data_IF_373666596580
#
_entry.id   IF_373666596580
#
_cell.length_a   1.000
_cell.length_b   1.000
_cell.length_c   1.000
_cell.angle_alpha   90.00
_cell.angle_beta   90.00
_cell.angle_gamma   90.00
#
_symmetry.space_group_name_H-M   'P 1'
#
loop_
_entity.id
_entity.type
_entity.pdbx_description
1 polymer ?
#
# COMPACT_ATOMS: atom_id res chain seq x y z
N UNK A 1 6.36 43.41 -34.32
CA UNK A 1 6.54 42.31 -34.26
C UNK A 1 7.33 41.05 -33.50
N UNK A 2 6.23 40.94 -32.20
CA UNK A 2 7.00 40.13 -31.20
C UNK A 2 5.21 39.27 -31.14
N UNK A 3 4.40 38.85 -31.86
CA UNK A 3 3.28 38.50 -31.66
C UNK A 3 2.98 37.13 -32.96
N UNK A 4 3.67 36.55 -33.40
CA UNK A 4 3.83 35.90 -34.58
C UNK A 4 4.69 34.89 -34.50
N UNK A 5 5.75 34.12 -33.50
CA UNK A 5 6.37 33.49 -33.75
C UNK A 5 6.02 31.96 -32.51
N UNK A 6 4.77 32.17 -31.79
CA UNK A 6 4.01 31.00 -30.86
C UNK A 6 3.37 30.13 -31.50
N UNK A 7 2.67 30.30 -32.63
CA UNK A 7 1.58 29.27 -33.00
C UNK A 7 2.56 28.67 -34.55
N UNK A 8 3.69 28.67 -34.79
CA UNK A 8 4.09 27.73 -36.08
C UNK A 8 4.56 26.11 -35.33
N UNK A 9 5.34 26.32 -33.86
CA UNK A 9 5.36 25.23 -33.24
C UNK A 9 4.42 24.28 -32.75
N UNK A 10 3.12 24.32 -32.86
CA UNK A 10 1.84 24.03 -31.98
C UNK A 10 1.53 23.03 -33.78
N UNK A 11 1.40 23.43 -34.65
CA UNK A 11 0.84 23.07 -36.18
C UNK A 11 1.96 21.72 -36.75
N UNK A 12 3.39 22.22 -36.52
CA UNK A 12 4.43 20.85 -36.74
C UNK A 12 4.51 19.68 -35.97
N UNK A 13 3.39 19.47 -35.00
CA UNK A 13 3.41 18.64 -33.95
C UNK A 13 2.45 17.37 -34.62
N UNK A 14 1.45 18.33 -35.33
CA UNK A 14 -0.36 17.56 -35.21
C UNK A 14 -0.40 17.02 -36.65
N UNK A 15 0.81 17.45 -37.79
CA UNK A 15 0.82 16.74 -39.06
C UNK A 15 1.87 15.55 -39.51
N UNK A 16 2.71 14.90 -38.51
CA UNK A 16 3.08 13.54 -39.12
C UNK A 16 2.54 12.62 -38.17
N UNK A 17 1.76 11.65 -38.88
CA UNK A 17 1.52 10.41 -39.16
C UNK A 17 0.34 9.65 -38.05
N UNK A 18 -0.73 9.39 -38.16
CA UNK A 18 -1.46 8.67 -38.20
C UNK A 18 -1.15 7.38 -38.42
N UNK A 19 -0.15 6.27 -38.24
CA UNK A 19 -0.53 4.88 -38.45
C UNK A 19 0.79 4.59 -37.44
N UNK A 20 0.98 3.80 -36.25
CA UNK A 20 2.02 3.48 -35.54
C UNK A 20 1.31 3.98 -33.88
N UNK A 21 1.37 2.56 -33.54
CA UNK A 21 1.13 2.32 -31.79
C UNK A 21 2.57 3.24 -31.26
N UNK A 22 2.81 3.79 -30.52
CA UNK A 22 3.99 3.96 -30.00
C UNK A 22 4.28 3.66 -28.66
N UNK A 23 4.63 2.31 -28.67
CA UNK A 23 5.69 1.60 -26.97
C UNK A 23 6.04 3.17 -26.30
N UNK A 24 4.78 2.69 -25.43
CA UNK A 24 5.24 2.85 -23.68
C UNK A 24 4.66 1.67 -23.05
N UNK A 25 4.39 0.52 -23.73
CA UNK A 25 4.42 -0.81 -23.76
C UNK A 25 5.33 -1.82 -23.01
N UNK A 26 6.53 -1.32 -22.98
CA UNK A 26 7.59 -1.79 -22.81
C UNK A 26 8.96 -0.86 -23.20
N UNK A 27 9.94 -0.85 -21.86
CA UNK A 27 10.29 -1.95 -20.27
C UNK A 27 10.88 -0.41 -19.68
N UNK A 28 10.75 -1.17 -18.95
CA UNK A 28 11.67 -0.55 -17.65
C UNK A 28 12.57 -0.80 -17.24
N UNK A 29 12.36 -2.33 -17.87
CA UNK A 29 14.00 -2.85 -17.66
C UNK A 29 14.27 -3.66 -18.52
N UNK A 30 15.72 -4.32 -18.73
CA UNK A 30 16.33 -4.97 -19.56
C UNK A 30 15.11 -6.19 -20.09
N UNK A 31 15.36 -6.66 -21.24
CA UNK A 31 14.79 -8.12 -21.66
C UNK A 31 14.66 -9.16 -20.73
N UNK A 32 16.12 -9.40 -20.45
CA UNK A 32 16.46 -10.49 -19.22
C UNK A 32 15.73 -10.18 -17.90
N UNK A 33 16.29 -9.32 -17.43
CA UNK A 33 14.97 -9.34 -16.16
C UNK A 33 13.67 -8.94 -15.92
N UNK A 34 12.99 -9.00 -17.25
CA UNK A 34 11.63 -9.08 -17.71
C UNK A 34 11.31 -10.44 -18.06
N UNK A 35 12.52 -11.54 -18.66
CA UNK A 35 11.75 -12.89 -18.82
C UNK A 35 11.91 -13.47 -17.38
N UNK A 36 13.17 -12.99 -16.99
CA UNK A 36 13.53 -13.99 -15.45
C UNK A 36 12.16 -14.08 -14.54
N UNK A 37 11.41 -12.55 -14.49
CA UNK A 37 10.17 -12.47 -13.66
C UNK A 37 9.11 -12.51 -13.95
N UNK A 38 9.17 -12.49 -15.36
CA UNK A 38 7.80 -13.69 -16.18
C UNK A 38 8.04 -15.09 -16.16
N UNK A 39 9.28 -15.32 -15.80
CA UNK A 39 9.77 -17.24 -15.46
C UNK A 39 9.64 -17.63 -14.25
N UNK A 40 9.47 -16.64 -13.53
CA UNK A 40 9.39 -17.12 -11.84
C UNK A 40 8.44 -18.43 -11.64
N UNK A 41 8.57 -19.10 -10.72
CA UNK A 41 8.14 -20.24 -10.73
C UNK A 41 7.58 -20.09 -9.60
N UNK A 42 7.23 -19.18 -8.52
CA UNK A 42 7.02 -19.27 -7.72
C UNK A 42 7.22 -17.61 -7.19
N UNK A 43 6.28 -17.17 -5.85
CA UNK A 43 6.63 -15.44 -5.30
C UNK A 43 7.71 -15.53 -5.01
N UNK A 44 8.59 -16.41 -4.03
CA UNK A 44 9.83 -16.19 -3.32
C UNK A 44 10.92 -16.36 -4.82
N UNK A 45 11.00 -16.87 -5.29
CA UNK A 45 11.74 -16.88 -6.63
C UNK A 45 11.74 -15.28 -6.92
N UNK A 46 10.48 -14.58 -7.42
CA UNK A 46 9.79 -13.23 -8.28
C UNK A 46 10.70 -12.18 -7.18
N UNK A 47 10.62 -12.75 -5.94
CA UNK A 47 10.71 -11.57 -4.89
C UNK A 47 12.52 -11.38 -4.50
N UNK A 48 13.31 -13.03 -4.65
CA UNK A 48 14.35 -13.00 -4.83
C UNK A 48 15.52 -12.00 -6.25
N UNK A 49 14.20 -12.37 -7.49
CA UNK A 49 14.94 -12.17 -8.50
C UNK A 49 14.91 -10.39 -8.65
N UNK A 50 13.58 -9.86 -8.05
CA UNK A 50 13.33 -8.33 -7.98
C UNK A 50 14.27 -7.39 -6.51
N UNK A 51 14.87 -8.79 -6.22
CA UNK A 51 15.47 -7.83 -4.87
C UNK A 51 17.10 -7.57 -5.24
N UNK A 52 17.30 -8.85 -6.12
CA UNK A 52 18.47 -8.83 -6.12
C UNK A 52 18.90 -7.81 -7.61
N UNK A 53 18.30 -7.43 -7.83
CA UNK A 53 18.33 -6.62 -9.23
C UNK A 53 18.72 -5.00 -9.04
N UNK A 54 19.50 -4.59 -9.49
CA UNK A 54 20.34 -3.22 -9.53
C UNK A 54 19.27 -2.55 -10.40
N UNK A 55 18.69 -2.91 -10.87
CA UNK A 55 18.20 -2.21 -12.53
C UNK A 55 16.70 -1.65 -11.89
N UNK A 56 16.20 -2.48 -10.93
CA UNK A 56 14.70 -2.23 -10.13
C UNK A 56 15.01 -1.39 -9.38
N UNK A 57 16.18 -1.85 -8.16
CA UNK A 57 16.56 -0.98 -7.60
C UNK A 57 16.69 0.90 -8.34
N UNK A 58 17.50 1.38 -9.07
CA UNK A 58 18.04 2.28 -9.95
C UNK A 58 17.22 2.96 -10.51
N UNK A 59 16.38 1.98 -11.62
CA UNK A 59 15.84 2.70 -12.29
C UNK A 59 14.38 2.71 -12.34
N UNK A 60 13.76 1.83 -11.26
CA UNK A 60 12.18 1.48 -11.03
C UNK A 60 11.58 1.87 -9.45
N UNK A 61 12.39 1.27 -8.80
CA UNK A 61 12.09 1.49 -7.51
C UNK A 61 11.63 2.76 -7.12
N UNK A 62 10.46 3.64 -6.27
CA UNK A 62 10.00 4.95 -6.02
C UNK A 62 10.02 5.84 -7.10
N UNK A 63 10.14 5.24 -8.49
CA UNK A 63 10.70 6.04 -9.60
C UNK A 63 9.30 5.85 -10.56
N UNK A 64 8.56 5.23 -11.19
CA UNK A 64 7.63 4.61 -11.57
C UNK A 64 7.12 3.62 -11.85
N UNK A 65 6.15 2.99 -12.68
CA UNK A 65 5.20 1.87 -12.81
C UNK A 65 5.77 0.67 -13.37
N UNK A 66 5.89 -0.46 -13.10
CA UNK A 66 6.28 -2.00 -13.74
C UNK A 66 5.34 -2.77 -13.66
N UNK A 67 4.99 -3.10 -15.55
CA UNK A 67 4.03 -4.11 -15.64
C UNK A 67 4.73 -5.50 -16.03
N UNK A 68 4.56 -6.27 -15.51
CA UNK A 68 4.76 -8.01 -15.80
C UNK A 68 3.98 -8.49 -16.50
N UNK A 69 4.16 -9.14 -17.23
CA UNK A 69 2.76 -10.08 -17.96
C UNK A 69 2.99 -11.57 -17.68
N UNK A 70 2.16 -12.35 -17.08
CA UNK A 70 2.10 -13.31 -16.92
C UNK A 70 3.16 -13.97 -15.99
N UNK A 71 3.83 -13.50 -14.54
CA UNK A 71 4.89 -13.28 -13.74
C UNK A 71 4.70 -14.18 -13.01
N UNK A 72 3.48 -14.47 -12.61
CA UNK A 72 2.74 -16.10 -11.76
C UNK A 72 1.82 -16.89 -12.65
N UNK A 73 2.08 -17.88 -12.98
CA UNK A 73 1.57 -18.56 -14.08
C UNK A 73 0.83 -19.85 -12.74
N UNK A 74 -0.17 -19.41 -11.84
CA UNK A 74 -1.03 -20.05 -11.09
C UNK A 74 -2.35 -20.45 -11.63
N UNK A 75 -2.40 -21.41 -11.70
CA UNK A 75 -4.06 -22.04 -12.12
C UNK A 75 -4.73 -22.84 -11.21
N UNK A 76 -6.28 -22.69 -10.81
CA UNK A 76 -6.92 -23.62 -9.93
C UNK A 76 -5.99 -23.67 -8.83
N UNK A 77 -6.06 -24.83 -8.15
CA UNK A 77 -5.61 -25.38 -6.84
C UNK A 77 -3.84 -24.14 -6.41
N UNK A 78 -3.49 -23.91 -7.34
CA UNK A 78 -1.99 -22.97 -7.17
C UNK A 78 -2.44 -21.72 -7.45
N UNK A 79 -3.48 -21.15 -7.53
CA UNK A 79 -4.03 -19.77 -7.52
C UNK A 79 -3.47 -19.22 -6.16
N UNK A 80 -2.89 -18.08 -5.80
CA UNK A 80 -2.58 -17.59 -4.97
C UNK A 80 -4.07 -17.05 -3.95
N UNK A 81 -4.87 -16.76 -4.64
CA UNK A 81 -6.52 -16.70 -3.78
C UNK A 81 -7.52 -16.70 -4.88
N UNK A 82 -8.66 -17.31 -4.65
CA UNK A 82 -9.85 -17.52 -4.98
C UNK A 82 -10.93 -17.04 -4.16
N UNK A 83 -12.10 -17.58 -4.82
CA UNK A 83 -13.71 -17.52 -4.54
C UNK A 83 -13.33 -18.89 -3.67
N UNK A 84 -13.16 -19.87 -3.55
CA UNK A 84 -13.35 -20.80 -2.55
C UNK A 84 -12.69 -21.25 -1.57
N UNK A 85 -11.01 -20.60 -1.63
CA UNK A 85 -10.55 -20.07 -0.28
C UNK A 85 -11.59 -18.98 0.31
N UNK A 86 -12.21 -18.49 -0.05
CA UNK A 86 -13.39 -17.21 0.43
C UNK A 86 -14.35 -18.53 1.48
N UNK A 87 -14.90 -18.94 0.28
CA UNK A 87 -15.74 -19.88 0.64
C UNK A 87 -15.68 -20.98 2.01
N UNK A 88 -14.33 -21.68 1.70
CA UNK A 88 -13.99 -22.12 2.70
C UNK A 88 -13.54 -21.71 4.28
N UNK A 89 -13.26 -20.46 3.90
CA UNK A 89 -13.14 -19.19 5.24
C UNK A 89 -14.59 -19.12 5.70
N UNK A 90 -15.43 -18.60 4.89
CA UNK A 90 -16.74 -18.19 5.58
C UNK A 90 -17.21 -18.43 6.97
N UNK A 91 -16.81 -19.65 7.66
CA UNK A 91 -17.41 -20.03 9.04
C UNK A 91 -16.55 -18.99 10.01
N UNK A 92 -15.72 -18.22 9.80
CA UNK A 92 -14.32 -18.03 10.74
C UNK A 92 -14.96 -16.02 10.96
N UNK A 93 -15.55 -15.67 9.59
CA UNK A 93 -15.87 -14.50 9.61
C UNK A 93 -17.44 -13.87 10.04
N UNK A 94 -17.48 -12.50 10.31
CA UNK A 94 -18.90 -12.21 11.10
C UNK A 94 -18.90 -11.36 9.17
N UNK A 95 -20.17 -11.33 9.25
CA UNK A 95 -21.35 -10.73 7.90
C UNK A 95 -21.01 -9.24 8.63
N UNK A 96 -20.48 -8.22 7.94
CA UNK A 96 -20.70 -7.31 8.25
C UNK A 96 -21.17 -5.99 7.12
N UNK A 97 -22.03 -4.96 6.81
CA UNK A 97 -22.26 -3.65 5.82
C UNK A 97 -21.87 -2.75 6.29
N UNK A 98 -20.80 -2.80 5.40
CA UNK A 98 -20.61 -0.96 6.08
C UNK A 98 -21.08 0.00 4.78
N UNK A 99 -21.92 0.89 4.97
CA UNK A 99 -21.76 1.91 3.85
C UNK A 99 -21.08 3.39 4.25
N UNK A 100 -20.51 4.25 3.75
CA UNK A 100 -19.66 5.51 3.89
C UNK A 100 -20.68 6.14 4.66
N UNK A 101 -21.79 6.23 5.50
CA UNK A 101 -22.60 7.03 6.12
C UNK A 101 -22.24 6.25 8.08
N UNK A 102 -21.28 5.16 7.69
CA UNK A 102 -20.74 5.02 8.68
C UNK A 102 -19.25 4.28 8.78
N UNK A 103 -18.12 5.52 8.27
CA UNK A 103 -17.12 5.92 8.59
C UNK A 103 -17.38 7.47 9.50
N UNK A 104 -17.88 7.05 10.39
CA UNK A 104 -17.65 7.55 11.89
C UNK A 104 -17.55 6.83 12.93
N UNK A 105 -15.89 7.15 13.39
CA UNK A 105 -16.02 6.97 14.56
C UNK A 105 -16.13 6.16 15.55
N UNK A 106 -17.12 5.03 15.49
CA UNK A 106 -17.20 4.13 16.46
C UNK A 106 -16.04 2.71 16.69
N UNK A 107 -15.19 3.62 17.70
CA UNK A 107 -14.26 2.21 18.17
C UNK A 107 -14.39 0.78 17.90
N UNK A 108 -13.30 0.25 17.39
CA UNK A 108 -12.69 -0.26 18.21
C UNK A 108 -11.29 -0.81 17.06
N UNK A 109 -10.12 -1.40 17.64
CA UNK A 109 -8.74 -0.89 17.10
C UNK A 109 -8.24 -1.83 15.59
N UNK A 110 -7.88 -1.38 14.73
CA UNK A 110 -7.12 -1.98 13.47
C UNK A 110 -6.65 -0.75 12.80
N UNK A 111 -5.30 -0.69 13.16
CA UNK A 111 -4.29 0.12 12.26
C UNK A 111 -4.86 0.75 11.09
N UNK A 112 -4.83 1.87 10.64
CA UNK A 112 -5.43 2.48 9.47
C UNK A 112 -4.95 2.17 8.51
N UNK A 113 -5.77 1.78 7.60
CA UNK A 113 -5.34 2.05 5.93
C UNK A 113 -6.68 2.35 5.45
N UNK A 114 -7.06 3.68 5.16
CA UNK A 114 -8.23 4.31 4.79
C UNK A 114 -7.85 3.50 2.70
N UNK A 115 -8.82 2.47 2.46
CA UNK A 115 -9.40 2.62 1.45
C UNK A 115 -11.01 3.35 1.39
N UNK A 116 -10.85 4.40 1.35
CA UNK A 116 -12.43 5.32 1.31
C UNK A 116 -12.37 5.79 -0.07
N UNK A 117 -12.82 5.28 -1.17
CA UNK A 117 -13.06 6.16 -2.22
C UNK A 117 -14.40 5.71 -2.92
N UNK A 118 -15.89 6.47 -2.38
CA UNK A 118 -16.30 6.77 -3.31
C UNK A 118 -17.66 5.64 -4.08
N UNK A 119 -17.69 4.39 -3.03
CA UNK A 119 -18.50 3.19 -3.31
C UNK A 119 -18.72 2.27 -2.19
N UNK A 120 -19.94 2.06 -2.06
CA UNK A 120 -20.33 0.72 -1.21
C UNK A 120 -19.04 -0.44 -0.92
N UNK A 121 -18.74 -0.38 -0.31
CA UNK A 121 -17.64 -1.67 -0.06
C UNK A 121 -18.32 -2.55 1.31
N UNK A 122 -18.26 -3.91 0.85
CA UNK A 122 -18.61 -4.94 2.28
C UNK A 122 -17.17 -5.25 2.84
N UNK A 123 -16.94 -5.24 4.03
CA UNK A 123 -15.88 -5.02 4.48
C UNK A 123 -16.31 -6.23 5.74
N UNK A 124 -15.47 -7.29 5.23
CA UNK A 124 -15.36 -9.04 6.35
C UNK A 124 -14.51 -8.65 7.52
N UNK A 125 -14.96 -8.87 8.64
CA UNK A 125 -13.92 -9.01 9.57
C UNK A 125 -13.63 -10.46 10.04
N UNK A 126 -12.67 -10.35 11.03
CA UNK A 126 -12.16 -11.83 11.50
C UNK A 126 -13.14 -11.61 12.53
N UNK A 127 -13.70 -13.46 13.05
CA UNK A 127 -14.35 -13.04 14.63
C UNK A 127 -13.16 -13.00 15.69
N UNK A 128 -13.52 -11.72 16.21
CA UNK A 128 -13.09 -11.79 17.45
C UNK A 128 -13.09 -12.76 18.60
N UNK A 129 -11.84 -13.79 18.40
CA UNK A 129 -12.24 -14.83 19.90
C UNK A 129 -12.92 -14.73 21.18
N UNK A 130 -12.42 -13.38 21.89
CA UNK A 130 -13.22 -12.53 22.49
C UNK A 130 -13.97 -11.53 22.31
N UNK A 131 -15.03 -11.67 21.00
CA UNK A 131 -16.68 -11.14 20.36
C UNK A 131 -17.03 -11.57 19.65
N UNK A 132 -17.48 -12.62 20.22
CA UNK A 132 -18.23 -13.48 18.87
C UNK A 132 -19.53 -12.63 19.01
N UNK A 133 -19.63 -11.93 18.18
CA UNK A 133 -20.82 -11.02 18.13
C UNK A 133 -21.46 -11.18 16.83
N UNK A 134 -22.58 -11.66 16.29
CA UNK A 134 -22.95 -12.00 14.76
C UNK A 134 -22.64 -13.26 14.36
N UNK A 135 -24.39 -13.55 13.13
CA UNK A 135 -23.77 -14.83 12.74
C UNK A 135 -22.83 -15.16 11.96
N UNK A 136 -22.44 -16.43 12.15
CA UNK A 136 -20.92 -16.59 11.46
C UNK A 136 -21.46 -16.64 9.20
N UNK A 137 -20.37 -15.82 8.66
CA UNK A 137 -20.48 -15.66 7.37
C UNK A 137 -20.81 -17.01 6.77
N UNK A 138 -21.55 -17.00 5.69
CA UNK A 138 -22.38 -18.14 4.90
C UNK A 138 -21.98 -17.86 3.55
N UNK A 139 -21.40 -18.90 2.77
CA UNK A 139 -21.53 -18.82 1.53
C UNK A 139 -22.80 -17.55 0.42
N UNK A 140 -23.86 -17.96 0.77
CA UNK A 140 -24.97 -17.48 0.50
C UNK A 140 -24.80 -15.54 0.38
N UNK A 141 -23.94 -15.08 2.06
CA UNK A 141 -23.67 -13.76 1.89
C UNK A 141 -22.65 -12.82 1.19
N UNK A 142 -21.66 -14.37 0.68
CA UNK A 142 -20.67 -13.65 -0.39
C UNK A 142 -21.17 -13.45 -1.70
N UNK A 143 -21.80 -14.94 -2.20
CA UNK A 143 -22.89 -14.72 -3.23
C UNK A 143 -23.79 -13.53 -3.80
N UNK A 144 -24.32 -13.05 -2.39
CA UNK A 144 -25.28 -11.88 -2.27
C UNK A 144 -24.70 -10.40 -2.69
N UNK A 145 -23.34 -10.32 -1.83
CA UNK A 145 -22.55 -9.33 -2.36
C UNK A 145 -22.24 -9.31 -3.44
N UNK A 146 -21.96 -10.33 -4.29
CA UNK A 146 -21.59 -10.78 -5.61
C UNK A 146 -22.22 -9.95 -6.29
N UNK A 147 -23.82 -10.50 -6.51
CA UNK A 147 -25.13 -10.23 -7.03
C UNK A 147 -25.71 -8.94 -6.38
N UNK A 148 -25.08 -8.19 -5.65
CA UNK A 148 -25.59 -6.86 -5.24
C UNK A 148 -25.71 -5.54 -6.26
N UNK A 149 -26.66 -5.16 -6.08
CA UNK A 149 -26.78 -4.01 -7.13
C UNK A 149 -26.91 -2.34 -6.30
N UNK A 150 -26.31 -1.34 -6.67
CA UNK A 150 -25.36 -1.21 -7.29
C UNK A 150 -23.65 -2.03 -6.87
N UNK A 151 -23.55 -2.30 -8.05
CA UNK A 151 -22.13 -3.41 -7.97
C UNK A 151 -21.00 -2.89 -6.62
N UNK A 152 -20.49 -3.53 -5.80
CA UNK A 152 -19.65 -3.61 -4.80
C UNK A 152 -18.61 -4.20 -4.46
N UNK A 153 -17.34 -3.63 -4.10
CA UNK A 153 -16.32 -4.55 -3.80
C UNK A 153 -16.48 -4.98 -2.71
N UNK A 154 -16.00 -6.29 -2.16
CA UNK A 154 -15.51 -7.05 -1.13
C UNK A 154 -14.00 -6.59 -1.48
N UNK A 155 -13.74 -6.46 0.05
CA UNK A 155 -11.89 -6.55 0.22
C UNK A 155 -11.94 -6.84 1.84
N UNK A 156 -10.53 -7.87 2.13
CA UNK A 156 -10.15 -7.34 3.27
C UNK A 156 -8.94 -7.45 3.36
N UNK A 157 -8.74 -6.47 4.67
CA UNK A 157 -7.18 -5.70 4.56
C UNK A 157 -6.73 -7.07 5.51
N UNK A 158 -5.24 -7.09 5.49
CA UNK A 158 -3.97 -7.94 5.63
C UNK A 158 -4.54 -9.23 5.89
N UNK A 159 -5.28 -9.78 4.24
CA UNK A 159 -5.01 -10.95 3.99
C UNK A 159 -4.05 -11.92 4.24
N UNK A 160 -2.88 -11.57 4.12
CA UNK A 160 -1.41 -12.37 4.81
C UNK A 160 -1.47 -12.96 6.60
N UNK A 161 -2.04 -12.67 7.03
CA UNK A 161 -2.48 -12.74 8.35
C UNK A 161 -3.69 -14.11 8.34
N UNK A 162 -4.71 -14.36 7.10
CA UNK A 162 -5.84 -14.87 6.92
C UNK A 162 -5.22 -16.17 6.59
N UNK A 163 -4.88 -16.06 4.80
CA UNK A 163 -5.24 -16.84 4.16
C UNK A 163 -3.73 -17.39 3.60
N UNK A 164 -3.21 -18.91 3.78
CA UNK A 164 -1.80 -19.54 4.11
C UNK A 164 -1.19 -19.05 2.97
N UNK A 165 -1.61 -19.32 1.57
CA UNK A 165 -0.89 -18.86 0.58
C UNK A 165 -0.74 -17.54 0.47
N UNK A 166 -1.04 -16.57 0.94
CA UNK A 166 -1.31 -15.09 0.96
C UNK A 166 -0.16 -14.74 2.02
N UNK A 167 -0.19 -15.54 3.11
CA UNK A 167 1.18 -15.59 4.06
C UNK A 167 2.39 -16.11 3.67
N UNK A 168 2.12 -17.09 2.68
CA UNK A 168 3.45 -17.07 1.72
C UNK A 168 3.91 -16.32 0.84
N UNK A 169 2.86 -15.75 0.07
CA UNK A 169 3.37 -14.31 -0.63
C UNK A 169 3.89 -12.97 0.62
N UNK A 170 3.73 -12.68 1.16
CA UNK A 170 4.25 -11.95 1.99
C UNK A 170 5.55 -12.23 2.91
N UNK A 171 5.95 -13.33 2.88
CA UNK A 171 7.36 -14.10 3.52
C UNK A 171 7.80 -13.95 2.44
N UNK A 172 7.32 -14.45 0.90
CA UNK A 172 8.03 -14.50 0.04
C UNK A 172 8.92 -12.70 -0.18
N UNK A 173 7.74 -12.14 -0.17
CA UNK A 173 8.45 -10.65 -0.07
C UNK A 173 8.83 -10.15 0.67
N UNK A 174 9.13 -10.26 2.23
CA UNK A 174 9.68 -10.32 3.52
C UNK A 174 11.35 -10.75 3.03
N UNK A 175 11.20 -12.12 2.67
CA UNK A 175 12.29 -12.68 2.34
C UNK A 175 13.25 -11.72 0.95
N UNK A 176 12.64 -11.28 -0.01
CA UNK A 176 13.06 -10.32 -1.18
C UNK A 176 13.34 -9.20 -1.01
N UNK A 177 13.05 -8.66 -0.16
CA UNK A 177 12.66 -7.03 -0.18
C UNK A 177 13.39 -6.60 1.21
N UNK A 178 13.07 -7.52 2.17
CA UNK A 178 13.18 -7.25 3.38
C UNK A 178 12.59 -6.04 4.20
N UNK A 179 11.35 -5.16 3.83
CA UNK A 179 10.69 -4.14 4.55
C UNK A 179 9.45 -5.17 4.89
N UNK A 180 8.71 -4.21 6.13
CA UNK A 180 7.39 -5.08 6.18
C UNK A 180 6.40 -4.64 5.07
N UNK A 181 5.50 -5.43 5.06
CA UNK A 181 4.70 -5.75 4.33
C UNK A 181 3.22 -5.83 4.78
N UNK A 182 2.36 -5.62 3.96
CA UNK A 182 0.73 -5.73 3.99
C UNK A 182 -0.09 -6.37 2.72
N UNK A 183 -0.73 -7.12 2.76
CA UNK A 183 -1.80 -7.87 1.41
C UNK A 183 -2.91 -7.56 1.85
N UNK A 184 -3.55 -6.25 0.72
CA UNK A 184 -5.19 -6.48 0.98
C UNK A 184 -5.66 -7.60 -0.38
N UNK A 185 -7.00 -7.85 -0.33
CA UNK A 185 -7.46 -8.36 -0.97
C UNK A 185 -8.60 -7.91 -1.22
N UNK A 186 -8.91 -7.83 -2.96
CA UNK A 186 -10.10 -7.15 -3.54
C UNK A 186 -10.94 -8.03 -4.71
N UNK A 187 -12.28 -8.27 -3.96
CA UNK A 187 -12.89 -9.38 -4.98
C UNK A 187 -14.32 -8.37 -5.94
N UNK A 188 -14.53 -7.57 -7.17
CA UNK A 188 -15.20 -6.96 -7.77
C UNK A 188 -15.95 -7.70 -8.67
N UNK A 189 -17.02 -7.90 -8.87
CA UNK A 189 -17.79 -8.69 -9.95
C UNK A 189 -17.67 -7.70 -10.74
N UNK A 190 -18.08 -8.18 -12.27
CA UNK A 190 -17.99 -7.71 -13.57
C UNK A 190 -19.26 -7.23 -13.82
N UNK A 191 -19.64 -5.96 -14.55
CA UNK A 191 -20.80 -5.51 -14.42
C UNK A 191 -20.82 -5.16 -16.07
N UNK A 192 -22.40 -4.89 -16.49
CA UNK A 192 -22.84 -4.60 -17.75
C UNK A 192 -22.61 -3.27 -18.18
N UNK A 193 -22.15 -2.82 -19.75
CA UNK A 193 -22.29 -1.95 -19.74
C UNK A 193 -22.96 -0.61 -19.58
N UNK A 194 -24.28 -0.74 -19.51
CA UNK A 194 -25.28 0.59 -18.32
C UNK A 194 -25.22 0.62 -17.29
N UNK A 195 -24.45 -0.47 -16.37
CA UNK A 195 -24.32 -0.38 -14.90
C UNK A 195 -22.50 0.69 -15.14
N UNK A 196 -21.85 0.10 -15.39
CA UNK A 196 -20.70 0.62 -15.74
C UNK A 196 -20.50 2.22 -16.19
N UNK A 197 -21.94 3.02 -16.72
CA UNK A 197 -22.12 4.45 -16.56
C UNK A 197 -23.02 5.25 -15.39
N UNK A 198 -23.30 4.08 -14.56
CA UNK A 198 -23.90 4.33 -13.18
C UNK A 198 -22.29 4.61 -11.93
N UNK A 199 -22.48 3.58 -11.80
CA UNK A 199 -20.97 2.89 -11.74
C UNK A 199 -19.86 3.53 -11.50
N UNK A 200 -19.22 4.51 -12.59
CA UNK A 200 -18.36 4.52 -13.03
C UNK A 200 -16.89 4.78 -12.55
N UNK A 201 -15.80 3.71 -12.48
CA UNK A 201 -14.79 3.26 -11.29
C UNK A 201 -15.22 2.64 -9.85
N UNK A 202 -14.84 1.68 -9.98
CA UNK A 202 -14.69 0.90 -8.91
C UNK A 202 -13.86 1.25 -7.64
N UNK A 203 -12.64 1.92 -7.94
CA UNK A 203 -11.88 2.59 -7.38
C UNK A 203 -12.32 4.06 -7.87
N UNK A 204 -12.44 5.35 -7.28
CA UNK A 204 -11.91 6.31 -7.87
C UNK A 204 -10.48 6.45 -7.73
N UNK A 205 -9.90 7.53 -8.58
CA UNK A 205 -8.66 8.02 -8.96
C UNK A 205 -8.01 8.31 -7.50
N UNK A 206 -6.98 7.84 -6.74
CA UNK A 206 -6.34 8.09 -5.59
C UNK A 206 -4.81 8.12 -5.55
N UNK A 207 -4.55 8.13 -4.56
CA UNK A 207 -2.55 7.47 -4.17
C UNK A 207 -2.95 6.77 -2.94
N UNK A 208 -1.63 6.71 -2.77
CA UNK A 208 -1.66 5.14 -1.86
C UNK A 208 -0.08 6.03 -1.09
N UNK A 209 -0.26 5.53 0.63
CA UNK A 209 0.81 5.86 1.13
C UNK A 209 2.32 4.53 1.01
N UNK A 210 1.63 3.75 0.57
CA UNK A 210 2.95 2.48 0.02
C UNK A 210 3.18 2.27 -1.22
N UNK A 211 4.21 1.98 -1.71
CA UNK A 211 4.64 1.13 -2.67
C UNK A 211 4.09 -0.39 -2.95
N UNK A 212 2.73 -0.09 -4.19
CA UNK A 212 2.47 -1.67 -4.28
C UNK A 212 2.76 -2.57 -4.93
N UNK A 213 2.61 -3.68 -4.96
CA UNK A 213 2.95 -5.10 -5.71
C UNK A 213 1.45 -5.68 -6.06
N UNK A 214 0.79 -5.33 -7.30
CA UNK A 214 -0.35 -5.63 -7.50
C UNK A 214 -0.33 -7.33 -8.12
N UNK A 215 -1.16 -7.96 -7.59
CA UNK A 215 -0.97 -9.50 -8.26
C UNK A 215 -2.68 -9.83 -8.60
N UNK A 216 -3.17 -10.26 -10.13
CA UNK A 216 -4.04 -10.19 -10.42
C UNK A 216 -4.28 -11.70 -10.31
N UNK A 217 -5.26 -12.45 -9.55
CA UNK A 217 -5.40 -13.43 -8.99
C UNK A 217 -6.28 -14.26 -9.88
N UNK A 218 -7.46 -13.79 -9.86
CA UNK A 218 -8.76 -14.27 -11.17
C UNK A 218 -9.78 -13.21 -12.27
N UNK A 219 -9.46 -13.60 -13.10
CA UNK A 219 -10.54 -12.45 -14.36
C UNK A 219 -9.75 -11.08 -14.55
N UNK A 220 -10.18 -9.90 -15.24
CA UNK A 220 -9.20 -8.95 -15.44
C UNK A 220 -9.62 -7.80 -14.63
N UNK A 221 -8.83 -7.20 -14.38
CA UNK A 221 -8.67 -5.53 -14.04
C UNK A 221 -8.15 -4.32 -14.78
N UNK A 222 -8.71 -3.30 -15.22
CA UNK A 222 -8.21 -2.22 -16.15
C UNK A 222 -7.43 -1.61 -15.18
N UNK A 223 -6.13 -0.84 -14.94
CA UNK A 223 -5.42 -0.16 -14.17
C UNK A 223 -5.05 0.91 -15.16
N UNK A 224 -5.42 2.13 -14.81
CA UNK A 224 -5.00 3.52 -14.98
C UNK A 224 -3.91 4.08 -13.70
N UNK A 225 -2.34 4.40 -14.22
CA UNK A 225 -1.39 4.81 -13.63
C UNK A 225 -0.65 6.14 -13.94
N UNK A 226 -0.94 6.58 -13.15
CA UNK A 226 -0.26 8.31 -13.17
C UNK A 226 0.44 8.78 -12.79
N UNK A 227 1.42 9.38 -13.13
CA UNK A 227 2.23 10.21 -12.83
C UNK A 227 1.91 11.21 -11.16
N UNK A 228 2.87 11.12 -10.19
CA UNK A 228 2.42 12.10 -8.84
C UNK A 228 1.88 13.22 -9.24
N UNK A 229 0.42 13.52 -8.65
CA UNK A 229 0.04 14.70 -8.67
C UNK A 229 1.17 15.69 -8.36
N UNK A 230 1.05 17.31 -8.60
CA UNK A 230 1.70 18.04 -7.67
C UNK A 230 1.49 18.29 -6.31
N UNK A 231 1.97 18.56 -5.55
CA UNK A 231 1.71 18.72 -4.16
C UNK A 231 0.57 20.24 -3.68
N UNK A 232 -0.46 19.32 -2.85
CA UNK A 232 -1.38 20.61 -2.63
C UNK A 232 -1.39 20.59 -1.07
N UNK A 233 -0.92 22.03 -0.78
CA UNK A 233 -0.68 22.76 0.71
C UNK A 233 -1.98 21.85 1.47
N UNK A 234 -1.92 21.55 2.74
CA UNK A 234 -2.60 21.10 3.48
C UNK A 234 -3.20 20.09 3.45
N UNK A 235 -3.38 19.36 2.23
CA UNK A 235 -3.09 17.70 1.67
C UNK A 235 -1.98 17.33 2.31
N UNK A 236 -2.04 15.18 2.18
CA UNK A 236 -1.53 14.70 2.18
C UNK A 236 -1.20 14.04 1.26
N UNK A 237 -0.59 14.29 0.39
CA UNK A 237 -0.10 13.91 -1.22
C UNK A 237 0.19 12.20 -1.34
N UNK A 238 0.19 11.61 -0.48
CA UNK A 238 0.15 10.11 -0.72
C UNK A 238 -0.91 9.75 0.13
N UNK A 239 -1.96 10.76 0.41
CA UNK A 239 -3.58 10.19 0.42
C UNK A 239 -4.42 10.99 0.12
N UNK A 240 -4.24 10.99 -1.26
CA UNK A 240 -5.11 12.07 -2.05
C UNK A 240 -6.33 11.16 -2.45
N UNK A 241 -7.35 11.99 -2.80
CA UNK A 241 -8.60 11.11 -3.28
C UNK A 241 -9.77 10.19 -2.25
N UNK A 242 -9.48 10.66 -0.81
CA UNK A 242 -9.16 9.77 0.22
C UNK A 242 -10.09 10.92 1.34
N UNK A 243 -10.92 10.57 2.44
CA UNK A 243 -11.50 11.11 3.21
C UNK A 243 -11.90 12.36 3.14
N UNK A 244 -12.52 12.72 1.55
CA UNK A 244 -13.09 14.29 1.55
C UNK A 244 -12.89 14.50 0.23
N UNK A 245 -11.36 14.17 0.01
CA UNK A 245 -10.26 14.88 -0.69
C UNK A 245 -10.73 14.54 -2.13
N UNK A 246 -10.92 15.17 -2.90
CA UNK A 246 -11.26 14.45 -4.83
C UNK A 246 -9.75 15.51 -5.37
N UNK A 247 -9.22 13.94 -6.19
CA UNK A 247 -8.23 14.34 -7.06
C UNK A 247 -9.04 15.08 -8.22
N UNK A 248 -9.05 16.08 -8.95
CA UNK A 248 -9.59 16.20 -10.38
C UNK A 248 -8.51 16.00 -11.55
N UNK A 249 -8.98 15.91 -12.59
CA UNK A 249 -8.52 15.53 -14.11
C UNK A 249 -7.65 15.92 -14.24
N UNK A 250 -7.28 17.39 -13.74
CA UNK A 250 -7.17 18.70 -14.70
C UNK A 250 -5.61 18.43 -13.41
N UNK A 251 -5.51 17.67 -11.89
CA UNK A 251 -3.91 17.72 -10.99
C UNK A 251 -3.86 16.43 -11.67
N UNK A 252 -3.80 15.82 -12.65
CA UNK A 252 -3.13 14.70 -13.20
C UNK A 252 -2.57 14.86 -14.42
N UNK A 253 -0.88 14.62 -14.54
CA UNK A 253 -0.55 14.37 -16.35
C UNK A 253 -1.02 13.18 -16.54
N UNK A 254 -1.67 12.92 -17.92
CA UNK A 254 -2.33 12.18 -18.98
C UNK A 254 -0.50 11.42 -19.71
N UNK A 255 0.41 12.29 -19.67
CA UNK A 255 1.43 11.90 -19.66
C UNK A 255 2.04 10.93 -19.46
N UNK A 256 2.99 10.23 -19.27
CA UNK A 256 3.69 9.23 -18.61
C UNK A 256 2.05 8.40 -18.00
N UNK A 257 0.52 8.36 -18.10
CA UNK A 257 0.22 7.10 -17.95
C UNK A 257 0.59 6.38 -18.65
N UNK A 258 0.23 4.82 -17.43
CA UNK A 258 0.29 3.57 -17.74
C UNK A 258 -1.34 3.26 -17.63
N UNK A 259 -2.03 2.90 -18.78
CA UNK A 259 -3.23 2.57 -19.22
C UNK A 259 -2.98 0.66 -19.27
N UNK A 260 -3.37 0.14 -19.01
CA UNK A 260 -3.45 -1.38 -18.99
C UNK A 260 -4.57 -2.40 -18.72
N UNK A 261 -5.06 -3.57 -19.05
CA UNK A 261 -5.66 -4.47 -18.48
C UNK A 261 -5.06 -5.92 -18.17
N UNK A 262 -4.60 -6.18 -16.47
CA UNK A 262 -4.23 -7.09 -15.78
C UNK A 262 -4.93 -8.56 -15.90
N UNK A 263 -4.54 -9.17 -16.65
CA UNK A 263 -5.03 -10.88 -16.68
C UNK A 263 -4.84 -11.81 -15.55
N UNK A 264 -5.60 -13.25 -15.22
CA UNK A 264 -4.83 -13.59 -14.21
C UNK A 264 -3.17 -14.39 -14.81
N UNK A 265 -2.19 -13.77 -13.36
CA UNK A 265 -0.65 -13.95 -13.44
C UNK A 265 -0.04 -12.70 -13.52
N UNK A 266 -0.43 -11.52 -14.10
CA UNK A 266 0.05 -10.53 -14.16
C UNK A 266 0.48 -9.53 -12.54
N UNK A 267 1.33 -9.00 -13.11
CA UNK A 267 1.91 -8.31 -11.68
C UNK A 267 2.13 -7.00 -12.14
N UNK A 268 1.51 -5.50 -11.52
CA UNK A 268 1.90 -4.41 -11.34
C UNK A 268 2.39 -3.84 -10.27
N UNK A 269 3.75 -3.25 -10.44
CA UNK A 269 4.33 -2.17 -9.37
C UNK A 269 3.79 -1.08 -9.68
N UNK A 270 3.27 -0.03 -8.51
CA UNK A 270 3.10 1.37 -8.52
C UNK A 270 3.64 1.52 -7.44
N UNK A 271 4.86 2.57 -7.43
CA UNK A 271 5.34 3.68 -6.74
C UNK A 271 4.36 4.12 -5.47
N UNK A 272 5.03 4.39 -4.71
CA UNK A 272 4.34 5.73 -3.43
C UNK A 272 3.67 6.63 -4.15
N UNK A 273 2.26 7.11 -3.93
CA UNK A 273 2.30 8.92 -4.39
C UNK A 273 1.85 8.89 -6.04
N UNK A 274 2.03 7.81 -6.53
CA UNK A 274 1.76 7.61 -8.17
C UNK A 274 0.00 7.44 -7.62
N UNK A 275 -0.86 8.39 -9.01
CA UNK A 275 -2.21 8.35 -8.92
C UNK A 275 -2.58 7.11 -9.84
N UNK A 276 -3.89 6.63 -9.58
CA UNK A 276 -4.24 5.19 -9.94
C UNK A 276 -5.92 5.54 -9.56
N UNK A 277 -6.51 4.46 -10.85
CA UNK A 277 -7.99 4.27 -10.60
C UNK A 277 -7.98 3.01 -11.29
N UNK A 278 -9.32 2.44 -10.71
CA UNK A 278 -9.68 1.03 -11.69
C UNK A 278 -10.86 0.43 -11.92
N UNK A 279 -11.16 0.31 -13.05
CA UNK A 279 -12.12 -0.38 -13.84
C UNK A 279 -12.17 -1.78 -13.98
N UNK A 280 -13.01 -2.71 -13.38
CA UNK A 280 -13.20 -3.84 -14.27
C UNK A 280 -13.82 -3.92 -15.53
N UNK A 281 -13.82 -4.58 -16.48
CA UNK A 281 -14.10 -4.20 -17.79
C UNK A 281 -15.53 -5.47 -17.72
N UNK A 282 -16.00 -4.59 -18.48
CA UNK A 282 -17.59 -4.75 -18.88
C UNK A 282 -18.16 -6.39 -19.68
N UNK A 283 -18.84 -6.60 -19.03
CA UNK A 283 -19.60 -8.12 -19.59
C UNK A 283 -20.58 -7.71 -20.77
N UNK A 284 -20.59 -8.42 -21.96
CA UNK A 284 -21.12 -7.60 -23.47
C UNK A 284 -22.36 -8.21 -23.03
N UNK A 285 -23.11 -7.38 -23.82
CA UNK A 285 -24.56 -7.85 -23.88
C UNK A 285 -25.00 -9.29 -24.32
N UNK A 286 -25.52 -10.20 -23.41
CA UNK A 286 -25.68 -11.42 -24.06
C UNK A 286 -24.65 -12.82 -23.29
N UNK A 287 -23.95 -12.07 -22.95
CA UNK A 287 -22.74 -12.84 -21.67
C UNK A 287 -23.08 -13.69 -20.82
N UNK A 288 -24.22 -12.61 -20.00
CA UNK A 288 -24.71 -13.33 -18.52
C UNK A 288 -25.47 -14.66 -19.14
N UNK A 289 -25.12 -15.32 -17.82
CA UNK A 289 -25.72 -16.60 -18.11
C UNK A 289 -26.61 -16.42 -16.60
N UNK A 290 -27.84 -17.13 -16.49
CA UNK A 290 -29.17 -16.71 -16.20
C UNK A 290 -28.97 -17.78 -15.21
N UNK A 291 -28.68 -17.03 -13.73
CA UNK A 291 -28.72 -18.02 -12.60
C UNK A 291 -27.58 -18.13 -12.42
N UNK A 292 -26.53 -17.93 -13.19
CA UNK A 292 -24.71 -17.65 -12.42
C UNK A 292 -24.57 -16.48 -11.32
N UNK A 293 -23.40 -16.86 -10.87
CA UNK A 293 -23.19 -15.34 -10.28
C UNK A 293 -22.41 -15.02 -11.76
N UNK A 294 -22.06 -12.91 -11.26
CA UNK A 294 -21.50 -12.84 -12.51
C UNK A 294 -19.70 -13.27 -12.18
N UNK A 295 -19.04 -13.05 -13.39
CA UNK A 295 -17.59 -13.01 -13.27
C UNK A 295 -17.44 -11.99 -12.62
N UNK A 296 -15.58 -12.46 -11.74
CA UNK A 296 -15.64 -11.68 -10.95
C UNK A 296 -13.84 -11.07 -11.59
N UNK A 297 -13.40 -10.20 -10.71
CA UNK A 297 -11.76 -9.89 -10.25
C UNK A 297 -11.68 -10.14 -9.63
N UNK A 298 -10.45 -10.71 -9.19
CA UNK A 298 -9.34 -10.97 -7.89
C UNK A 298 -8.59 -10.33 -8.11
N UNK A 299 -8.02 -9.48 -7.51
CA UNK A 299 -6.74 -9.10 -7.05
C UNK A 299 -5.94 -8.87 -5.58
N UNK A 300 -4.64 -8.69 -5.52
CA UNK A 300 -3.99 -9.14 -4.10
C UNK A 300 -2.97 -8.07 -4.09
N UNK A 301 -3.44 -6.80 -3.57
CA UNK A 301 -2.64 -5.81 -3.20
C UNK A 301 -1.20 -5.50 -2.04
N UNK A 302 -0.33 -6.38 -2.60
CA UNK A 302 1.31 -6.25 -1.37
C UNK A 302 1.42 -4.79 -1.36
N UNK A 303 1.14 -3.85 -0.35
CA UNK A 303 2.11 -2.53 -0.07
C UNK A 303 3.16 -2.90 1.03
N UNK A 304 4.23 -2.41 0.39
CA UNK A 304 5.56 -2.41 1.29
C UNK A 304 5.66 -1.13 2.42
N UNK A 305 5.40 -1.14 3.61
CA UNK A 305 4.80 -0.70 4.57
C UNK A 305 5.84 0.83 4.99
N UNK A 306 6.89 1.43 3.97
CA UNK A 306 7.89 1.76 4.44
C UNK A 306 6.88 3.40 5.42
N UNK A 307 6.25 4.20 5.03
CA UNK A 307 5.90 5.26 5.40
C UNK A 307 4.89 4.70 6.53
N UNK A 308 3.96 4.00 6.70
CA UNK A 308 3.64 2.92 8.09
C UNK A 308 4.25 2.98 9.61
N UNK A 309 5.12 2.47 9.05
CA UNK A 309 6.62 1.83 9.92
C UNK A 309 7.33 2.95 10.23
N UNK A 310 7.58 4.04 9.57
CA UNK A 310 7.96 4.91 9.93
C UNK A 310 10.08 4.57 9.14
N UNK A 311 9.60 3.97 8.06
CA UNK A 311 11.25 3.91 7.59
C UNK A 311 11.21 4.46 6.28
N UNK A 312 10.94 5.91 6.81
CA UNK A 312 11.19 7.27 5.09
C UNK A 312 12.38 7.87 6.18
N UNK A 313 13.52 8.66 5.02
CA UNK A 313 13.87 9.97 5.41
C UNK A 313 13.14 10.80 6.06
N UNK A 314 11.73 11.24 5.72
CA UNK A 314 11.01 11.98 6.57
C UNK A 314 11.05 11.90 7.96
N UNK A 315 10.54 10.49 8.52
CA UNK A 315 10.33 10.18 9.53
C UNK A 315 11.97 9.77 10.12
N UNK A 316 12.93 9.74 9.50
CA UNK A 316 14.87 9.55 9.91
C UNK A 316 14.81 10.98 10.62
N UNK A 317 15.08 11.93 9.75
CA UNK A 317 15.15 13.57 9.57
C UNK A 317 14.24 14.10 10.98
N UNK A 318 13.12 13.79 11.35
CA UNK A 318 12.41 13.65 12.43
C UNK A 318 13.29 13.37 14.10
N UNK A 319 13.41 12.06 13.61
CA UNK A 319 14.22 11.09 14.78
C UNK A 319 15.38 11.25 14.87
N UNK A 320 16.27 12.02 13.96
CA UNK A 320 17.77 12.58 14.33
C UNK A 320 17.31 14.42 14.83
N UNK A 321 16.75 15.32 14.52
CA UNK A 321 16.14 16.60 15.01
C UNK A 321 15.46 16.49 16.61
N UNK A 322 14.83 15.24 16.64
CA UNK A 322 14.34 14.80 18.19
C UNK A 322 15.62 14.43 18.76
N UNK A 323 16.58 13.44 18.55
CA UNK A 323 17.14 12.57 19.37
C UNK A 323 18.53 14.16 19.53
N UNK A 324 18.33 14.99 19.03
CA UNK A 324 19.42 16.17 18.98
C UNK A 324 18.82 17.25 20.48
N UNK A 325 17.39 17.08 20.47
CA UNK A 325 16.75 18.50 21.34
C UNK A 325 16.78 19.66 20.45
N UNK A 326 16.56 19.01 18.89
CA UNK A 326 16.28 19.96 17.81
C UNK A 326 14.88 20.40 17.27
N UNK A 327 14.48 21.51 16.53
CA UNK A 327 13.74 22.01 16.34
C UNK A 327 13.17 20.87 14.93
N UNK A 328 12.45 20.42 14.68
CA UNK A 328 12.14 19.23 14.05
C UNK A 328 10.89 19.91 13.27
N UNK A 329 10.07 20.56 13.27
CA UNK A 329 8.91 21.28 11.88
C UNK A 329 9.10 21.61 11.55
N UNK A 330 8.91 21.31 10.15
CA UNK A 330 8.82 21.75 8.55
C UNK A 330 8.33 22.71 8.35
N UNK A 331 8.31 24.16 8.03
CA UNK A 331 7.63 24.91 7.22
C UNK A 331 7.55 24.75 5.65
N UNK A 332 6.37 24.04 5.10
CA UNK A 332 6.33 23.71 4.41
C UNK A 332 5.92 24.59 2.77
N UNK A 333 5.75 25.76 2.92
CA UNK A 333 5.10 26.70 2.27
C UNK A 333 6.73 27.29 1.54
N UNK A 334 7.72 26.78 1.63
CA UNK A 334 8.58 26.88 0.54
C UNK A 334 9.62 25.63 -0.13
N UNK A 335 8.81 24.68 0.28
CA UNK A 335 9.67 23.13 0.22
C UNK A 335 9.08 22.66 -1.18
N UNK A 336 10.51 22.35 -2.07
CA UNK A 336 9.85 22.11 -3.71
C UNK A 336 9.03 20.69 -3.50
N UNK A 337 8.76 20.03 -4.07
CA UNK A 337 8.04 18.94 -4.62
C UNK A 337 8.85 17.69 -4.71
N UNK A 338 9.70 17.93 -4.82
CA UNK A 338 11.16 17.39 -5.38
C UNK A 338 11.89 16.95 -4.51
N UNK A 339 11.85 17.59 -3.63
CA UNK A 339 12.50 18.08 -2.23
C UNK A 339 11.98 16.78 -1.27
N UNK A 340 10.40 17.63 -0.88
CA UNK A 340 9.35 16.60 -0.26
C UNK A 340 9.39 15.20 -0.72
N UNK A 341 9.32 14.77 -2.16
CA UNK A 341 9.17 13.71 -2.55
C UNK A 341 10.76 12.53 -2.11
N UNK A 342 12.00 13.35 -1.85
CA UNK A 342 13.18 12.76 -1.54
C UNK A 342 12.85 12.07 0.01
N UNK A 343 12.11 13.13 0.71
CA UNK A 343 11.82 12.53 2.32
C UNK A 343 11.01 11.78 2.21
N UNK A 344 10.14 11.13 1.40
CA UNK A 344 9.30 10.36 1.53
C UNK A 344 10.18 9.22 1.05
N UNK A 345 10.94 9.24 0.00
CA UNK A 345 11.97 7.70 -0.04
C UNK A 345 12.20 6.76 0.79
N UNK A 346 12.23 5.37 0.89
CA UNK A 346 12.41 4.48 1.81
C UNK A 346 14.15 4.41 2.13
N UNK A 347 14.02 4.60 3.58
CA UNK A 347 15.58 4.41 4.03
C UNK A 347 15.98 3.16 3.73
N UNK A 348 16.88 3.26 3.17
CA UNK A 348 17.91 2.01 1.94
C UNK A 348 18.17 1.07 3.15
N UNK A 349 17.47 0.26 3.63
CA UNK A 349 17.68 -1.04 4.05
C UNK A 349 17.02 -2.39 3.03
N UNK A 350 17.45 -3.62 4.08
CA UNK A 350 17.04 -4.34 3.25
C UNK A 350 17.59 -4.19 1.73
N UNK A 351 17.00 -4.51 0.59
CA UNK A 351 17.22 -4.79 -0.80
C UNK A 351 17.70 -3.80 -1.28
N UNK A 352 17.14 -2.80 -0.65
CA UNK A 352 18.21 -0.94 -1.16
C UNK A 352 19.95 -1.24 -0.59
N UNK A 353 19.90 -1.88 0.80
CA UNK A 353 20.87 -1.68 1.20
C UNK A 353 22.60 -0.62 1.16
N UNK A 354 22.37 0.53 2.05
CA UNK A 354 23.13 1.19 1.88
C UNK A 354 23.70 1.50 3.67
N UNK A 355 25.58 1.58 3.60
CA UNK A 355 25.70 1.62 5.48
C UNK A 355 25.43 3.06 6.11
N UNK A 356 25.77 2.78 7.15
CA UNK A 356 24.88 3.79 7.81
C UNK A 356 25.36 4.79 8.06
N UNK A 357 26.58 5.27 7.35
CA UNK A 357 27.94 6.72 7.13
C UNK A 357 27.01 7.34 6.10
N UNK A 358 26.60 6.37 4.97
CA UNK A 358 26.05 7.18 3.64
C UNK A 358 24.26 7.63 3.85
N UNK A 359 23.80 7.09 4.57
CA UNK A 359 22.45 7.44 4.76
C UNK A 359 23.00 8.74 5.59
N UNK A 360 23.31 8.34 6.93
CA UNK A 360 23.55 9.37 7.34
C UNK A 360 23.85 11.10 6.47
N UNK A 361 24.99 10.79 5.64
CA UNK A 361 25.18 11.88 5.27
C UNK A 361 24.00 12.39 3.62
N UNK A 362 23.92 11.63 3.07
CA UNK A 362 22.46 11.57 2.77
C UNK A 362 21.20 12.76 3.46
N UNK A 363 20.88 12.04 4.51
CA UNK A 363 19.98 12.44 5.27
C UNK A 363 20.35 14.12 5.71
N UNK A 364 21.89 14.18 6.38
CA UNK A 364 22.26 15.45 6.79
C UNK A 364 22.33 16.77 5.06
N UNK A 365 22.40 16.48 4.23
CA UNK A 365 22.24 17.21 2.60
C UNK A 365 20.74 17.23 2.56
N UNK A 366 20.47 16.58 3.05
CA UNK A 366 18.47 16.51 2.56
C UNK A 366 17.92 17.05 3.67
N UNK A 367 18.64 17.75 4.77
CA UNK A 367 18.17 18.58 5.75
C UNK A 367 18.47 19.65 5.26
N UNK A 368 19.58 20.14 4.90
CA UNK A 368 20.42 21.62 4.34
C UNK A 368 19.98 22.00 3.27
N UNK A 369 19.38 20.96 1.98
CA UNK A 369 18.21 21.11 1.37
C UNK A 369 17.00 22.06 1.08
N UNK A 370 16.53 21.14 2.30
CA UNK A 370 14.93 21.08 3.03
C UNK A 370 14.57 22.86 3.83
N UNK A 371 15.97 23.03 4.07
CA UNK A 371 16.06 23.95 5.60
C UNK A 371 16.83 24.97 5.03
N UNK A 372 17.42 25.30 4.41
CA UNK A 372 18.61 26.89 3.83
C UNK A 372 18.65 27.70 5.10
N UNK A 373 17.40 27.89 5.51
CA UNK A 373 17.77 28.90 6.93
C UNK A 373 18.50 28.28 8.47
N UNK A 374 18.04 27.05 8.38
CA UNK A 374 18.35 26.10 9.39
C UNK A 374 19.88 27.03 9.80
N UNK A 375 20.31 27.30 10.61
CA UNK A 375 21.74 28.09 11.03
C UNK A 375 22.55 26.97 11.72
N UNK A 376 23.91 26.41 11.14
CA UNK A 376 24.91 25.52 11.34
C UNK A 376 24.58 24.98 12.71
N UNK A 377 24.44 26.05 13.32
CA UNK A 377 24.88 25.50 14.89
C UNK A 377 23.83 25.00 15.22
N UNK A 378 22.33 24.76 14.79
CA UNK A 378 21.26 23.75 14.73
C UNK A 378 20.99 23.15 13.98
N UNK A 379 22.39 22.15 13.57
CA UNK A 379 22.34 21.10 12.51
C UNK A 379 22.75 19.56 13.22
N UNK A 380 22.59 18.50 13.15
CA UNK A 380 22.60 17.35 13.82
C UNK A 380 23.69 17.26 13.44
N UNK A 381 24.89 16.50 14.56
CA UNK A 381 26.44 15.95 14.08
C UNK A 381 26.10 14.18 13.24
N UNK A 382 26.93 14.64 12.46
CA UNK A 382 27.05 12.76 11.44
C UNK A 382 26.63 11.77 12.45
N UNK A 383 27.54 12.09 13.61
CA UNK A 383 27.81 11.17 14.81
C UNK A 383 26.73 10.34 15.42
N UNK A 384 25.70 11.99 15.57
CA UNK A 384 24.29 11.33 16.01
C UNK A 384 23.26 10.77 14.77
N UNK A 385 23.46 11.27 14.09
CA UNK A 385 22.35 10.72 12.52
C UNK A 385 23.06 9.62 12.51
N UNK A 386 23.91 8.90 12.29
CA UNK A 386 24.69 7.66 12.42
C UNK A 386 23.73 6.49 13.33
N UNK A 387 23.69 6.97 14.64
CA UNK A 387 23.17 5.96 15.85
C UNK A 387 21.71 5.81 15.80
N UNK A 388 21.19 7.30 15.09
CA UNK A 388 20.09 7.37 15.02
C UNK A 388 19.43 6.65 13.85
N UNK A 389 20.21 6.49 13.04
CA UNK A 389 20.08 5.37 11.23
C UNK A 389 20.15 3.45 12.09
N UNK A 390 21.30 3.45 12.98
CA UNK A 390 20.81 2.18 13.93
C UNK A 390 20.01 1.89 14.30
N UNK A 391 19.33 2.84 15.19
CA UNK A 391 17.79 2.54 15.72
C UNK A 391 16.65 2.49 14.77
N UNK A 392 16.84 2.97 13.87
CA UNK A 392 15.64 2.62 12.33
C UNK A 392 15.67 1.39 11.73
N UNK A 393 17.26 1.10 11.69
CA UNK A 393 17.44 -0.24 11.52
C UNK A 393 16.96 -1.71 12.18
N UNK A 394 17.60 -1.63 13.33
CA UNK A 394 17.40 -2.44 14.89
C UNK A 394 15.16 -2.12 14.39
N UNK A 395 15.01 -1.45 14.58
CA UNK A 395 13.38 -1.51 14.51
C UNK A 395 12.62 -1.59 13.38
N UNK A 396 13.27 -1.83 11.74
CA UNK A 396 12.91 -2.41 10.81
C UNK A 396 12.98 -4.09 10.92
N UNK A 397 14.34 -4.54 11.24
CA UNK A 397 14.44 -5.99 11.54
C UNK A 397 13.51 -6.95 12.76
N UNK A 398 13.21 -5.61 13.92
CA UNK A 398 12.36 -6.30 14.43
C UNK A 398 10.92 -6.44 14.01
N UNK A 399 10.33 -5.46 13.64
CA UNK A 399 9.18 -5.42 12.87
C UNK A 399 8.96 -6.85 11.45
N UNK A 400 9.89 -6.78 11.05
CA UNK A 400 10.41 -8.43 10.08
C UNK A 400 10.24 -9.43 10.73
N UNK A 401 11.17 -9.70 12.08
CA UNK A 401 10.67 -10.54 13.26
C UNK A 401 9.13 -11.13 12.70
N UNK A 402 8.52 -9.40 13.46
CA UNK A 402 7.24 -10.25 14.00
C UNK A 402 6.20 -10.70 13.10
N UNK A 403 6.32 -9.84 11.67
CA UNK A 403 5.99 -9.97 10.23
C UNK A 403 5.60 -11.65 10.32
N UNK A 404 7.33 -11.62 9.97
CA UNK A 404 7.99 -13.70 9.80
C UNK A 404 6.88 -14.54 10.64
N UNK A 405 6.96 -14.05 11.87
CA UNK A 405 6.01 -14.83 12.86
C UNK A 405 4.16 -14.60 12.31
N UNK A 406 3.65 -13.72 12.25
CA UNK A 406 2.51 -13.16 12.09
C UNK A 406 1.72 -13.78 10.63
N UNK A 407 2.70 -14.21 9.79
CA UNK A 407 2.42 -14.67 8.69
C UNK A 407 2.06 -16.79 8.35
N UNK A 408 3.76 -16.70 9.07
CA UNK A 408 3.82 -18.16 9.00
C UNK A 408 3.07 -19.24 9.61
N UNK A 409 2.33 -19.68 8.92
CA UNK A 409 1.09 -21.02 9.30
C UNK A 409 -0.66 -19.85 9.32
N UNK A 410 -0.40 -19.07 8.26
CA UNK A 410 -1.89 -18.39 8.83
C UNK A 410 -2.63 -19.52 8.44
N UNK A 411 -3.75 -19.65 8.99
CA UNK A 411 -4.85 -20.16 8.24
C UNK A 411 -6.43 -19.28 9.36
N UNK A 412 -7.38 -18.76 8.34
CA UNK A 412 -8.20 -18.71 8.56
C UNK A 412 -9.32 -19.57 9.84
N UNK A 413 -9.27 -20.77 10.06
CA UNK A 413 -9.98 -21.62 10.33
C UNK A 413 -9.13 -21.78 11.92
N UNK A 414 -7.89 -21.42 11.92
CA UNK A 414 -7.25 -22.30 13.21
C UNK A 414 -7.67 -20.53 13.92
N UNK A 415 -7.80 -21.03 15.15
CA UNK A 415 -8.07 -19.95 16.37
C UNK A 415 -6.65 -20.08 16.71
N UNK A 416 -5.39 -20.62 16.88
CA UNK A 416 -4.54 -20.17 17.39
C UNK A 416 -3.58 -19.29 16.00
N UNK A 417 -4.02 -19.37 14.80
CA UNK A 417 -3.61 -18.97 13.94
C UNK A 417 -3.94 -17.00 14.41
N UNK A 418 -5.64 -16.71 14.37
CA UNK A 418 -6.03 -16.42 14.65
C UNK A 418 -5.18 -15.32 15.90
N UNK A 419 -5.35 -15.94 17.00
CA UNK A 419 -4.91 -15.18 18.30
C UNK A 419 -3.50 -15.06 17.85
N UNK A 420 -2.41 -15.34 17.41
CA UNK A 420 -1.26 -15.09 16.92
C UNK A 420 -1.28 -14.09 16.09
N UNK A 421 -1.83 -13.76 15.07
CA UNK A 421 -1.94 -12.43 14.15
C UNK A 421 -2.51 -11.10 15.11
N UNK A 422 -3.36 -11.54 15.81
CA UNK A 422 -3.74 -10.46 16.84
C UNK A 422 -2.69 -9.90 17.89
N UNK A 423 -1.94 -10.95 17.93
CA UNK A 423 -1.04 -10.65 19.37
C UNK A 423 0.71 -9.85 18.26
N UNK A 424 0.75 -10.45 17.29
CA UNK A 424 1.83 -9.81 16.31
C UNK A 424 1.67 -8.25 15.96
N UNK A 425 -0.05 -7.92 15.59
CA UNK A 425 -0.49 -6.61 15.62
C UNK A 425 0.32 -5.98 16.32
N UNK A 426 -0.78 -6.34 17.80
CA UNK A 426 -0.12 -5.62 18.77
C UNK A 426 1.23 -5.11 19.29
N UNK A 427 2.19 -6.38 19.09
CA UNK A 427 3.25 -6.50 18.87
C UNK A 427 4.36 -5.41 18.20
N UNK A 428 3.49 -5.36 16.75
CA UNK A 428 4.33 -4.36 16.15
C UNK A 428 4.16 -2.86 16.42
N UNK A 429 2.72 -2.29 17.22
CA UNK A 429 2.11 -1.20 17.76
C UNK A 429 3.04 -0.67 18.88
N UNK A 430 3.89 -1.95 19.76
CA UNK A 430 4.79 -2.11 20.79
C UNK A 430 5.94 -1.35 20.19
N UNK A 431 6.13 -2.10 19.31
CA UNK A 431 7.62 -1.20 18.08
C UNK A 431 7.71 -0.15 17.83
N UNK A 432 6.58 0.80 17.35
CA UNK A 432 6.45 1.75 17.27
C UNK A 432 6.55 2.81 17.95
N UNK A 433 5.86 2.80 19.31
CA UNK A 433 5.92 3.26 20.28
C UNK A 433 7.35 3.23 20.62
N UNK A 434 8.46 1.99 21.06
CA UNK A 434 9.43 1.88 21.42
C UNK A 434 10.33 3.09 20.29
N UNK A 435 9.92 2.58 18.89
CA UNK A 435 10.93 3.72 17.92
C UNK A 435 11.09 5.11 18.32
N UNK A 436 9.35 5.67 18.60
CA UNK A 436 9.31 6.75 19.58
C UNK A 436 9.91 7.18 20.55
N UNK A 437 9.73 6.42 21.51
CA UNK A 437 10.45 6.20 22.36
C UNK A 437 11.92 6.53 22.66
N UNK A 438 13.05 5.80 21.69
CA UNK A 438 14.16 5.67 21.44
C UNK A 438 14.78 7.26 20.65
N UNK A 439 14.06 7.99 20.11
CA UNK A 439 14.00 9.10 19.32
C UNK A 439 13.70 10.03 19.77
N UNK A 440 12.90 10.36 20.74
CA UNK A 440 12.33 11.64 21.63
C UNK A 440 13.32 12.68 22.79
N UNK A 441 13.24 13.85 22.22
CA UNK A 441 13.48 14.17 24.10
C UNK A 441 13.01 13.53 25.10
N UNK A 442 13.15 14.09 26.25
CA UNK A 442 12.96 13.44 27.67
C UNK A 442 11.53 14.07 27.63
N UNK A 443 10.88 15.69 27.45
CA UNK A 443 9.62 16.20 27.43
C UNK A 443 8.95 15.47 26.65
N UNK A 444 8.96 15.34 25.55
CA UNK A 444 8.35 14.11 24.43
C UNK A 444 8.14 12.83 24.92
N UNK A 445 9.03 12.18 25.26
CA UNK A 445 9.02 10.68 26.17
C UNK A 445 7.86 10.78 27.42
N UNK A 446 7.97 11.78 28.07
CA UNK A 446 6.78 11.91 29.80
C UNK A 446 5.50 12.43 28.83
N UNK A 447 5.38 13.04 27.28
CA UNK A 447 4.31 13.35 27.00
C UNK A 447 3.53 12.29 26.11
N UNK A 448 4.32 11.35 25.39
CA UNK A 448 3.94 10.14 24.77
C UNK A 448 3.55 9.01 26.43
N UNK A 449 4.41 8.71 27.03
CA UNK A 449 3.70 7.83 27.98
C UNK A 449 2.79 8.29 28.56
N UNK A 450 2.62 9.36 29.10
CA UNK A 450 1.14 9.91 29.50
C UNK A 450 -0.01 9.15 28.61
N UNK A 451 0.16 9.28 27.26
CA UNK A 451 -0.68 9.00 26.34
C UNK A 451 -0.74 7.53 26.39
N UNK A 452 -0.16 6.62 26.42
CA UNK A 452 0.05 5.32 26.47
C UNK A 452 -0.27 4.99 27.60
N UNK A 453 -0.53 5.53 28.65
CA UNK A 453 -1.03 5.35 29.85
C UNK A 453 -2.35 5.34 30.11
N UNK A 454 -2.64 6.30 29.43
CA UNK A 454 -4.36 6.54 28.99
C UNK A 454 -4.54 5.78 28.09
N UNK A 455 -4.36 5.36 27.07
CA UNK A 455 -4.55 4.13 26.23
C UNK A 455 -5.07 3.02 26.45
N UNK A 456 -3.81 2.45 27.85
CA UNK A 456 -4.04 0.98 28.48
C UNK A 456 -4.61 1.42 29.94
N UNK A 457 -5.00 2.34 30.13
CA UNK A 457 -6.61 2.74 31.49
C UNK A 457 -7.64 2.62 30.48
N UNK A 458 -7.86 3.13 29.20
CA UNK A 458 -9.04 3.08 28.35
C UNK A 458 -9.03 1.73 28.16
N UNK A 459 -8.60 1.00 27.45
CA UNK A 459 -8.18 -0.47 27.26
C UNK A 459 -8.71 -1.44 28.87
N UNK A 460 -8.50 -0.89 29.80
CA UNK A 460 -8.32 -1.64 31.25
C UNK A 460 -10.19 -1.24 31.74
N UNK A 461 -10.70 0.31 31.42
CA UNK A 461 -11.72 0.35 31.72
C UNK A 461 -12.98 -0.03 30.20
N UNK A 462 -12.48 -0.47 29.05
CA UNK A 462 -13.42 -1.01 28.57
C UNK A 462 -13.58 -2.52 28.60
N UNK A 463 -13.37 -3.40 29.80
CA UNK A 463 -13.14 -5.07 29.47
C UNK A 463 -12.45 -5.31 30.69
N UNK A 464 -13.63 -5.42 31.90
CA UNK A 464 -13.04 -6.25 33.23
C UNK A 464 -12.23 -7.35 33.14
N UNK A 465 -10.92 -7.65 33.94
CA UNK A 465 -10.60 -8.74 35.03
C UNK A 465 -10.63 -9.91 34.31
N UNK A 466 -9.38 -10.25 33.68
CA UNK A 466 -8.15 -11.24 34.68
C UNK A 466 -7.15 -11.25 34.56
N UNK A 467 -6.06 -10.49 35.46
CA UNK A 467 -5.16 -11.00 35.21
C UNK A 467 -4.40 -11.81 35.17
N UNK A 468 -3.73 -12.02 33.68
CA UNK A 468 -2.36 -13.59 33.50
C UNK A 468 -0.99 -12.70 33.97
N UNK A 469 -0.48 -12.54 34.36
CA UNK A 469 0.64 -12.97 35.18
C UNK A 469 1.76 -13.81 34.35
#
# INVERSE_FOLDING_TARGET
MICYLRYIFILLVLLIGHSGGSELGSTGISGSLRSGLAAAGSPREFFELLGDSEEFKESVWQKRPLLIKGALKCKGDDELFNLKDLYDACPTFAAGHVTESGIDGSKEGLVGGGGGGGGSTWVFRPLNPNQLRGEPLQTSHVQDAVRARPPSTISFNTAGSLFPKVGELCLSAIGGLRYPVNVNLYITPQVTEEEADVCGKIVPLHTDRQDVVVFQTKGKKRWKVYPKPAMKRGVDPCSRGKAGDVVGREEISEVGCLDCVLEEGDVLYVPMGWAHETATPYLKKGEEKRGALPPVSVHLTLGVDTVVWGLTYAHLRWGVLSYCGLDYKLDMSGVEDEAYWQTMQALPFGFLRRDDEEIADNLLGLIERLEPKRKKRNMPSKKDAVKVVGIFREHCNELLKVQEVMYNDADPNSVEAMVKAVKSTRELDVLMSRLGASVFSEEFRKAHMKKVEAADARLAAAGGGETLT
#
